data_IF_464434724072
#
_entry.id   IF_464434724072
#
_cell.length_a   1.000
_cell.length_b   1.000
_cell.length_c   1.000
_cell.angle_alpha   90.00
_cell.angle_beta   90.00
_cell.angle_gamma   90.00
#
_symmetry.space_group_name_H-M   'P 1'
#
loop_
_entity.id
_entity.type
_entity.pdbx_description
1 polymer ?
#
# COMPACT_ATOMS: atom_id res chain seq x y z
N UNK A 1 14.17 16.29 21.45
CA UNK A 1 14.79 15.46 20.83
C UNK A 1 15.19 13.89 21.05
N UNK A 2 15.32 13.58 22.59
CA UNK A 2 15.53 12.49 23.39
C UNK A 2 14.15 11.64 22.61
N UNK A 3 13.15 12.17 22.49
CA UNK A 3 12.06 10.97 22.11
C UNK A 3 12.33 10.34 20.87
N UNK A 4 12.29 11.60 19.30
CA UNK A 4 13.21 11.16 18.21
C UNK A 4 14.23 9.73 17.94
N UNK A 5 14.93 9.54 19.01
CA UNK A 5 16.41 8.95 19.41
C UNK A 5 15.81 7.43 19.53
N UNK A 6 14.50 7.56 20.86
CA UNK A 6 14.39 6.44 21.06
C UNK A 6 13.51 6.11 20.50
N UNK A 7 12.31 6.31 19.33
CA UNK A 7 11.67 5.80 18.51
C UNK A 7 12.82 4.93 17.57
N UNK A 8 13.95 5.78 17.16
CA UNK A 8 14.85 5.65 15.98
C UNK A 8 15.98 4.21 16.78
N UNK A 9 16.20 3.99 18.01
CA UNK A 9 16.49 2.80 18.47
C UNK A 9 15.12 1.75 18.43
N UNK A 10 13.92 1.85 19.07
CA UNK A 10 13.12 0.86 18.71
C UNK A 10 13.27 0.22 17.31
N UNK A 11 13.39 1.23 16.08
CA UNK A 11 13.55 0.62 14.59
C UNK A 11 14.07 0.22 14.43
N UNK A 12 15.30 0.83 14.92
CA UNK A 12 17.11 -0.35 14.80
C UNK A 12 16.73 -1.22 15.20
N UNK A 13 16.39 -1.95 16.12
CA UNK A 13 15.98 -3.30 17.34
C UNK A 13 14.60 -4.13 16.06
N UNK A 14 13.82 -3.34 15.46
CA UNK A 14 13.10 -4.29 14.78
C UNK A 14 13.85 -4.53 13.42
N UNK A 15 14.01 -3.71 13.02
CA UNK A 15 14.81 -3.57 11.63
C UNK A 15 16.24 -4.79 11.68
N UNK A 16 17.24 -5.14 13.07
CA UNK A 16 17.95 -6.32 12.98
C UNK A 16 17.27 -7.60 13.00
N UNK A 17 15.70 -8.11 13.19
CA UNK A 17 15.07 -8.96 12.50
C UNK A 17 15.28 -9.41 11.33
N UNK A 18 15.55 -8.70 10.76
CA UNK A 18 15.43 -8.88 9.07
C UNK A 18 16.82 -9.36 8.71
N UNK A 19 17.54 -10.42 7.95
CA UNK A 19 18.82 -10.90 8.28
C UNK A 19 19.35 -10.02 6.53
N UNK A 20 18.43 -9.80 5.94
CA UNK A 20 18.94 -9.17 4.40
C UNK A 20 19.60 -7.45 4.49
N UNK A 21 18.94 -6.70 5.59
CA UNK A 21 19.71 -5.71 6.38
C UNK A 21 20.51 -5.15 6.95
N UNK A 22 20.88 -6.78 7.63
CA UNK A 22 22.02 -6.66 8.17
C UNK A 22 23.02 -7.20 7.27
N UNK A 23 23.14 -8.14 6.35
CA UNK A 23 23.84 -8.25 5.21
C UNK A 23 24.42 -7.46 4.55
N UNK A 24 23.37 -6.08 3.64
CA UNK A 24 23.28 -5.15 2.99
C UNK A 24 24.00 -3.95 4.01
N UNK A 25 23.99 -3.93 5.37
CA UNK A 25 24.65 -2.78 6.16
C UNK A 25 25.91 -3.41 6.35
N UNK A 26 26.44 -4.74 6.49
CA UNK A 26 27.72 -5.54 6.01
C UNK A 26 28.48 -4.82 5.46
N UNK A 27 28.44 -5.05 4.33
CA UNK A 27 28.57 -4.81 2.33
C UNK A 27 28.53 -3.20 2.38
N UNK A 28 27.56 -2.15 2.70
CA UNK A 28 27.38 -1.34 2.76
C UNK A 28 28.32 0.24 3.38
N UNK A 29 28.44 -0.66 4.75
CA UNK A 29 29.04 0.08 5.88
C UNK A 29 27.75 1.63 6.22
N UNK A 30 26.76 1.54 5.85
CA UNK A 30 25.43 2.35 6.26
C UNK A 30 24.86 1.82 6.84
N UNK A 31 24.45 2.72 8.20
CA UNK A 31 23.34 2.79 9.12
C UNK A 31 21.99 1.65 8.44
N UNK A 32 21.43 0.74 8.84
CA UNK A 32 20.34 -0.10 8.65
C UNK A 32 19.24 1.20 8.90
N UNK A 33 18.89 1.72 9.27
CA UNK A 33 17.89 2.70 9.41
C UNK A 33 17.89 3.56 8.19
N UNK A 34 19.35 4.15 7.29
CA UNK A 34 19.43 5.09 6.26
C UNK A 34 18.97 3.80 4.85
N UNK A 35 19.37 2.79 5.14
CA UNK A 35 18.97 1.59 3.89
C UNK A 35 17.14 1.74 3.97
N UNK A 36 17.18 1.47 5.29
CA UNK A 36 15.37 1.33 5.32
C UNK A 36 14.69 2.37 4.67
N UNK A 37 15.00 3.31 5.15
CA UNK A 37 14.25 5.07 4.54
C UNK A 37 14.92 4.96 2.96
N UNK A 38 15.71 5.17 2.68
CA UNK A 38 16.21 5.19 1.45
C UNK A 38 15.17 4.37 0.62
N UNK A 39 15.40 2.67 0.72
CA UNK A 39 15.07 1.81 0.08
C UNK A 39 13.02 2.18 -0.16
N UNK A 40 12.52 2.29 1.64
CA UNK A 40 11.31 2.79 0.85
C UNK A 40 11.10 3.75 0.07
N UNK A 41 12.05 4.84 0.68
CA UNK A 41 11.78 6.40 -0.48
C UNK A 41 11.85 5.48 -1.87
N UNK A 42 12.79 4.81 -2.28
CA UNK A 42 12.63 4.40 -3.72
C UNK A 42 11.89 3.57 -4.24
N UNK A 43 11.22 2.36 -3.53
CA UNK A 43 10.08 1.89 -3.52
C UNK A 43 8.34 3.06 -3.64
N UNK A 44 8.52 3.89 -2.79
CA UNK A 44 7.52 4.62 -3.09
C UNK A 44 7.67 5.38 -4.50
N UNK A 45 8.47 6.02 -4.75
CA UNK A 45 9.26 6.99 -5.94
C UNK A 45 8.90 5.75 -7.34
N UNK A 46 9.13 4.35 -7.24
CA UNK A 46 8.90 3.41 -8.32
C UNK A 46 7.38 3.46 -8.32
N UNK A 47 6.41 3.37 -7.77
CA UNK A 47 5.07 3.22 -7.36
C UNK A 47 4.33 4.37 -8.03
N UNK A 48 5.17 6.02 -7.55
CA UNK A 48 4.61 6.81 -7.96
C UNK A 48 4.56 7.15 -9.66
N UNK A 49 5.66 6.48 -10.15
CA UNK A 49 5.82 6.26 -11.23
C UNK A 49 5.07 5.06 -12.48
N UNK A 50 4.16 4.45 -11.61
CA UNK A 50 3.21 3.31 -12.21
C UNK A 50 3.63 2.52 -12.12
N UNK A 51 5.00 1.53 -12.08
CA UNK A 51 5.45 0.50 -11.90
C UNK A 51 4.68 -0.48 -11.10
N UNK A 52 3.62 -1.38 -11.49
CA UNK A 52 2.94 -2.13 -10.58
C UNK A 52 1.89 -1.36 -9.32
N UNK A 53 1.89 -0.16 -9.62
CA UNK A 53 0.96 0.74 -8.70
C UNK A 53 -0.65 0.03 -8.93
N UNK A 54 -1.24 -0.16 -9.81
CA UNK A 54 -2.45 -0.13 -9.93
C UNK A 54 -2.41 -2.31 -9.71
N UNK A 55 -1.64 -2.96 -9.93
CA UNK A 55 -1.80 -3.94 -9.29
C UNK A 55 -1.75 -4.07 -7.76
N UNK A 56 -0.47 -3.18 -7.35
CA UNK A 56 -0.80 -3.10 -5.63
C UNK A 56 -2.09 -2.24 -5.09
N UNK A 57 -2.55 -1.39 -5.87
CA UNK A 57 -3.84 -0.71 -5.12
C UNK A 57 -4.87 -1.63 -5.30
N UNK A 58 -4.94 -2.35 -6.49
CA UNK A 58 -6.07 -3.75 -6.29
C UNK A 58 -6.16 -4.62 -5.63
N UNK A 59 -5.13 -4.88 -5.66
CA UNK A 59 -4.64 -6.29 -4.65
C UNK A 59 -5.06 -5.57 -3.45
N UNK A 60 -4.28 -4.70 -2.46
CA UNK A 60 -5.19 -4.31 -1.12
C UNK A 60 -6.36 -3.64 -1.18
N UNK A 61 -7.11 -3.19 -1.81
CA UNK A 61 -8.27 -2.67 -2.41
C UNK A 61 -9.23 -3.86 -2.13
N UNK A 62 -8.99 -5.03 -2.60
CA UNK A 62 -9.47 -6.22 -2.63
C UNK A 62 -9.39 -7.20 -1.71
N UNK A 63 -7.85 -7.94 -1.46
CA UNK A 63 -7.38 -9.18 -0.80
C UNK A 63 -8.14 -8.67 0.78
N UNK A 64 -7.72 -7.45 1.72
CA UNK A 64 -7.78 -6.99 2.57
C UNK A 64 -9.10 -6.80 3.28
N UNK A 65 -10.38 -6.25 2.54
CA UNK A 65 -11.48 -6.02 2.71
C UNK A 65 -12.17 -7.40 2.56
N UNK A 66 -11.72 -8.33 1.25
CA UNK A 66 -12.31 -9.86 1.14
C UNK A 66 -12.16 -10.44 2.80
N UNK A 67 -10.71 -10.43 2.75
CA UNK A 67 -10.52 -11.22 4.07
C UNK A 67 -11.28 -10.41 5.50
N UNK A 68 -11.80 -9.41 5.92
CA UNK A 68 -12.42 -9.31 7.18
C UNK A 68 -13.64 -9.36 6.92
N UNK A 69 -14.15 -9.07 5.55
CA UNK A 69 -15.46 -9.71 4.68
C UNK A 69 -15.94 -11.48 5.49
N UNK A 70 -14.75 -12.00 4.55
CA UNK A 70 -15.24 -13.60 5.91
C UNK A 70 -15.36 -13.38 7.11
N UNK A 71 -14.00 -12.48 7.63
CA UNK A 71 -14.07 -13.04 8.95
C UNK A 71 -15.19 -12.18 9.70
N UNK A 72 -16.12 -11.12 9.06
CA UNK A 72 -17.55 -10.82 9.69
C UNK A 72 -18.69 -12.02 9.35
N UNK A 73 -18.71 -12.60 8.28
CA UNK A 73 -19.71 -13.44 7.77
C UNK A 73 -19.59 -14.68 9.18
N UNK A 74 -18.27 -15.03 9.70
CA UNK A 74 -18.32 -15.67 10.75
C UNK A 74 -18.57 -15.21 12.22
N UNK A 75 -18.05 -14.02 11.96
CA UNK A 75 -19.04 -13.28 13.19
C UNK A 75 -19.93 -13.20 13.53
N UNK A 76 -20.99 -13.66 14.68
CA UNK A 76 -22.50 -13.55 15.20
C UNK A 76 -22.96 -12.14 15.04
N UNK A 77 -22.03 -10.68 14.70
CA UNK A 77 -22.19 -9.40 14.73
C UNK A 77 -22.50 -8.75 13.22
N UNK A 78 -23.77 -8.48 13.46
CA UNK A 78 -24.13 -7.94 12.17
C UNK A 78 -23.86 -6.87 11.54
N UNK A 79 -23.28 -6.26 12.44
CA UNK A 79 -22.79 -4.78 12.47
C UNK A 79 -21.96 -4.48 11.48
N UNK A 80 -20.94 -5.72 11.04
CA UNK A 80 -19.87 -5.50 10.57
C UNK A 80 -20.09 -6.07 9.42
N UNK A 81 -20.86 -6.39 8.94
CA UNK A 81 -21.58 -6.52 7.42
C UNK A 81 -21.74 -5.91 6.61
N UNK A 82 -22.86 -4.76 7.42
CA UNK A 82 -23.08 -3.36 6.68
C UNK A 82 -22.00 -2.92 6.53
N UNK A 83 -20.79 -2.84 7.60
CA UNK A 83 -19.67 -1.84 6.87
C UNK A 83 -18.85 -2.70 5.50
N UNK A 84 -18.23 -4.00 5.55
CA UNK A 84 -17.91 -4.23 4.24
C UNK A 84 -18.97 -4.39 3.17
N UNK A 85 -20.32 -4.46 3.38
CA UNK A 85 -21.28 -4.45 2.05
C UNK A 85 -21.24 -2.73 1.07
N UNK A 86 -21.45 -1.96 2.67
CA UNK A 86 -21.15 -0.11 1.99
C UNK A 86 -19.84 0.07 1.28
N UNK A 87 -18.45 -0.68 2.32
CA UNK A 87 -17.70 -0.34 1.65
C UNK A 87 -17.36 -1.24 -0.22
N UNK A 88 -17.76 -2.29 -0.50
CA UNK A 88 -18.25 -2.83 -1.77
C UNK A 88 -18.62 -2.08 -2.84
N UNK A 89 -19.88 -1.75 -2.12
CA UNK A 89 -20.96 -0.62 -3.28
C UNK A 89 -20.21 0.74 -3.14
N UNK A 90 -19.45 1.79 -2.71
CA UNK A 90 -18.77 2.22 -2.79
C UNK A 90 -17.92 2.52 -3.91
N UNK A 91 -17.00 0.95 -3.43
CA UNK A 91 -15.81 0.52 -4.33
C UNK A 91 -16.05 0.42 -5.94
N UNK A 92 -17.58 -0.31 -6.27
CA UNK A 92 -17.84 -0.10 -7.15
C UNK A 92 -18.13 0.82 -7.94
N UNK A 93 -18.94 1.70 -7.14
CA UNK A 93 -19.67 2.92 -7.81
C UNK A 93 -18.27 3.84 -8.26
N UNK A 94 -17.19 4.16 -7.59
CA UNK A 94 -15.72 4.64 -7.72
C UNK A 94 -15.00 3.86 -8.97
N UNK A 95 -14.83 2.47 -9.13
CA UNK A 95 -14.88 1.69 -10.34
C UNK A 95 -15.56 2.38 -11.60
N UNK A 96 -16.67 1.78 -11.96
CA UNK A 96 -17.65 2.39 -12.71
C UNK A 96 -17.58 3.76 -13.23
N UNK A 97 -17.03 4.57 -12.03
CA UNK A 97 -17.01 6.15 -12.67
C UNK A 97 -15.49 5.93 -13.00
N UNK A 98 -14.68 5.80 -12.94
CA UNK A 98 -13.70 5.38 -13.66
C UNK A 98 -13.19 5.26 -14.92
N UNK A 99 -13.38 4.02 -14.72
CA UNK A 99 -14.08 3.33 -16.82
C UNK A 99 -14.56 4.32 -17.16
N UNK A 100 -15.64 5.01 -17.19
CA UNK A 100 -16.64 5.96 -17.51
C UNK A 100 -15.69 7.25 -18.19
N UNK A 101 -14.83 7.48 -17.18
CA UNK A 101 -13.78 8.58 -17.68
C UNK A 101 -12.78 8.25 -18.24
N UNK A 102 -11.94 6.91 -18.04
CA UNK A 102 -11.20 6.84 -19.11
C UNK A 102 -11.87 6.54 -20.73
N UNK A 103 -12.99 5.78 -20.21
CA UNK A 103 -14.08 5.88 -22.06
C UNK A 103 -14.40 7.59 -22.50
N UNK A 104 -14.40 8.15 -21.77
CA UNK A 104 -14.90 9.27 -22.19
C UNK A 104 -13.53 10.06 -22.87
N UNK A 105 -12.39 10.19 -21.73
CA UNK A 105 -11.19 10.41 -22.31
C UNK A 105 -10.01 10.05 -23.80
N UNK A 106 -10.80 8.64 -23.95
CA UNK A 106 -10.12 8.00 -25.18
C UNK A 106 -11.04 8.39 -26.30
N UNK A 107 -12.53 9.57 -26.21
CA UNK A 107 -12.85 10.25 -27.57
C UNK A 107 -11.95 11.29 -27.52
N UNK A 108 -11.30 11.76 -26.67
CA UNK A 108 -10.63 13.40 -26.83
C UNK A 108 -9.21 12.61 -27.64
N UNK A 109 -9.14 12.87 -28.87
CA UNK A 109 -7.28 12.49 -29.35
C UNK A 109 -6.52 13.62 -28.45
N UNK A 110 -5.75 13.12 -28.41
CA UNK A 110 -4.28 13.62 -27.82
C UNK A 110 -4.30 13.42 -26.00
N UNK A 111 -5.46 12.90 -25.74
CA UNK A 111 -5.54 12.67 -23.81
C UNK A 111 -4.74 12.05 -23.19
N UNK A 112 -4.61 10.84 -23.56
CA UNK A 112 -2.95 10.60 -23.27
C UNK A 112 -1.81 10.08 -24.01
N UNK A 113 -1.40 11.67 -24.07
CA UNK A 113 -0.13 11.84 -24.87
C UNK A 113 0.74 11.24 -23.76
N UNK A 114 1.08 10.10 -23.66
CA UNK A 114 2.73 9.51 -23.35
C UNK A 114 2.87 9.76 -21.67
#
# INVERSE_FOLDING_TARGET
>A
MEQVQAYADKIKVELNKLPFLVEAEKQTGVDKLYLAAGGSLVLLVVVLFGFGAGLLCNLVGFVYPAYESFKAIESDNSNDDTQWLTYWVVYSMFQIVEVFVDFLLYFIPFYYAI
#
